data_IF_431958912818
#
_entry.id   IF_431958912818
#
_cell.length_a   1.000
_cell.length_b   1.000
_cell.length_c   1.000
_cell.angle_alpha   90.00
_cell.angle_beta   90.00
_cell.angle_gamma   90.00
#
_symmetry.space_group_name_H-M   'P 1'
#
loop_
_entity.id
_entity.type
_entity.pdbx_description
1 polymer ?
#
# COMPACT_ATOMS: atom_id res chain seq x y z
N UNK A 1 32.56 -18.80 5.69
CA UNK A 1 31.21 -19.07 5.88
C UNK A 1 30.25 -18.87 6.77
N UNK A 2 29.97 -17.41 6.94
CA UNK A 2 29.31 -16.92 7.56
C UNK A 2 27.94 -16.37 7.10
N UNK A 3 28.03 -15.64 6.00
CA UNK A 3 27.42 -14.82 4.97
C UNK A 3 26.22 -15.21 4.35
N UNK A 4 26.10 -16.83 4.22
CA UNK A 4 25.14 -17.22 3.78
C UNK A 4 24.37 -17.75 5.12
N UNK A 5 24.62 -18.01 6.27
CA UNK A 5 23.60 -18.44 7.38
C UNK A 5 23.10 -16.84 7.72
N UNK A 6 24.18 -16.06 7.65
CA UNK A 6 23.66 -14.58 7.99
C UNK A 6 22.10 -14.33 7.23
N UNK A 7 22.32 -14.46 5.79
CA UNK A 7 21.82 -13.98 5.29
C UNK A 7 20.10 -15.28 5.05
N UNK A 8 20.36 -16.36 5.03
CA UNK A 8 19.19 -17.17 5.89
C UNK A 8 18.54 -17.08 6.64
N UNK A 9 19.62 -16.23 8.36
CA UNK A 9 19.13 -15.92 9.09
C UNK A 9 18.16 -14.45 8.77
N UNK A 10 18.61 -13.44 8.18
CA UNK A 10 17.91 -12.00 8.13
C UNK A 10 16.32 -12.59 7.10
N UNK A 11 16.76 -13.28 5.99
CA UNK A 11 15.22 -13.78 5.44
C UNK A 11 14.39 -14.44 5.98
N UNK A 12 14.76 -14.99 7.40
CA UNK A 12 13.46 -15.72 8.46
C UNK A 12 13.32 -14.25 9.55
N UNK A 13 14.01 -13.75 9.78
CA UNK A 13 13.56 -12.46 10.60
C UNK A 13 12.20 -11.45 9.57
N UNK A 14 12.94 -11.62 8.21
CA UNK A 14 11.40 -10.85 7.36
C UNK A 14 10.08 -11.57 7.08
N UNK A 15 10.51 -12.70 7.01
CA UNK A 15 8.96 -13.79 7.26
C UNK A 15 8.78 -13.86 8.71
N UNK A 16 8.76 -13.75 9.69
CA UNK A 16 8.87 -13.70 11.01
C UNK A 16 8.08 -12.46 11.59
N UNK A 17 8.47 -11.56 10.98
CA UNK A 17 8.16 -10.17 11.20
C UNK A 17 6.99 -9.88 10.19
N UNK A 18 6.74 -10.48 9.02
CA UNK A 18 5.49 -10.73 8.12
C UNK A 18 4.86 -11.52 8.62
N UNK A 19 4.94 -12.60 9.04
CA UNK A 19 3.76 -13.32 9.08
C UNK A 19 3.56 -13.32 10.96
N UNK A 20 3.59 -12.13 11.75
CA UNK A 20 3.35 -11.39 13.06
C UNK A 20 2.22 -10.47 12.62
N UNK A 21 2.55 -9.71 11.47
CA UNK A 21 1.97 -8.70 11.08
C UNK A 21 0.40 -9.07 10.20
N UNK A 22 0.79 -10.65 10.03
CA UNK A 22 -0.45 -11.26 8.80
C UNK A 22 -1.49 -12.07 10.11
N UNK A 23 -0.50 -12.04 11.18
CA UNK A 23 -1.57 -12.82 12.39
C UNK A 23 -1.84 -11.86 12.88
N UNK A 24 -1.60 -10.33 13.58
CA UNK A 24 -2.12 -8.89 13.90
C UNK A 24 -3.49 -8.59 12.43
N UNK A 25 -3.58 -8.93 11.71
CA UNK A 25 -4.33 -8.86 10.19
C UNK A 25 -5.99 -9.36 10.74
N UNK A 26 -5.55 -11.10 11.44
CA UNK A 26 -6.50 -11.72 11.80
C UNK A 26 -7.08 -11.01 12.97
N UNK A 27 -6.73 -10.23 13.63
CA UNK A 27 -7.17 -9.87 14.74
C UNK A 27 -8.50 -9.00 14.73
N UNK A 28 -9.94 -9.41 15.28
CA UNK A 28 -11.13 -8.38 14.95
C UNK A 28 -11.70 -6.99 15.21
N UNK A 29 -10.27 -6.40 15.73
CA UNK A 29 -9.91 -5.01 16.22
C UNK A 29 -8.78 -4.81 15.37
N UNK A 30 -8.53 -4.83 13.74
CA UNK A 30 -7.63 -4.21 12.91
C UNK A 30 -6.90 -2.60 13.30
N UNK A 31 -5.85 -2.27 13.67
CA UNK A 31 -5.66 -1.54 13.70
C UNK A 31 -5.23 -0.59 12.06
N UNK A 32 -6.46 -0.95 11.50
CA UNK A 32 -7.19 -0.66 9.50
C UNK A 32 -6.58 0.88 9.47
N UNK A 33 -5.76 1.60 9.60
CA UNK A 33 -5.55 2.81 9.54
C UNK A 33 -4.38 3.01 7.80
N UNK A 34 -5.04 2.34 6.87
CA UNK A 34 -4.17 2.93 5.19
C UNK A 34 -3.97 4.83 5.33
N UNK A 35 -2.59 4.36 4.85
CA UNK A 35 -1.62 5.82 4.36
C UNK A 35 -1.17 5.57 3.12
N UNK A 36 -0.90 6.28 2.39
CA UNK A 36 -0.25 6.25 1.13
C UNK A 36 0.96 7.33 2.15
N UNK A 37 2.70 6.96 1.50
CA UNK A 37 3.67 7.63 1.78
C UNK A 37 4.04 7.97 0.37
N UNK A 38 4.91 9.12 0.45
CA UNK A 38 5.49 9.72 -0.90
C UNK A 38 7.10 9.33 -0.61
N UNK A 39 7.62 8.66 -0.68
CA UNK A 39 9.21 7.93 -0.34
C UNK A 39 10.07 8.91 -1.47
N UNK A 40 10.98 9.48 -0.94
CA UNK A 40 12.31 10.38 -1.65
C UNK A 40 13.33 9.29 -1.95
N UNK A 41 13.41 8.80 -3.26
CA UNK A 41 14.58 7.67 -3.59
C UNK A 41 15.72 8.25 -3.54
N UNK A 42 16.61 7.34 -2.94
CA UNK A 42 17.91 7.66 -2.85
C UNK A 42 18.96 7.11 -4.21
N UNK A 43 18.37 6.10 -4.19
CA UNK A 43 18.99 5.08 -5.69
C UNK A 43 17.96 5.36 -6.68
N UNK A 44 19.27 5.75 -8.00
CA UNK A 44 18.94 6.57 -9.06
C UNK A 44 19.10 5.19 -9.96
N UNK A 45 19.58 3.91 -10.31
CA UNK A 45 19.84 2.68 -10.85
C UNK A 45 18.44 2.08 -11.29
N UNK A 46 18.23 1.79 -12.19
CA UNK A 46 17.15 1.48 -12.82
C UNK A 46 16.74 0.00 -12.12
N UNK A 47 17.99 -0.71 -11.71
CA UNK A 47 17.94 -2.20 -11.43
C UNK A 47 17.37 -2.50 -9.79
N UNK A 48 17.89 -1.40 -9.21
CA UNK A 48 17.79 -1.33 -7.37
C UNK A 48 16.51 -0.72 -7.29
N UNK A 49 16.04 0.68 -8.56
CA UNK A 49 14.52 0.76 -8.12
C UNK A 49 13.51 -0.01 -8.50
N UNK A 50 14.12 -1.08 -9.63
CA UNK A 50 13.05 -2.19 -9.60
C UNK A 50 13.36 -2.83 -8.67
N UNK A 51 14.15 -3.89 -7.79
CA UNK A 51 14.49 -4.70 -6.40
C UNK A 51 13.59 -3.81 -5.47
N UNK A 52 14.10 -2.69 -5.08
CA UNK A 52 13.49 -2.12 -4.04
C UNK A 52 12.27 -1.81 -4.06
N UNK A 53 11.02 -1.58 -5.84
CA UNK A 53 9.73 -1.36 -5.45
C UNK A 53 9.22 -2.64 -5.53
N UNK A 54 10.09 -3.93 -5.97
CA UNK A 54 9.49 -5.05 -6.07
C UNK A 54 9.33 -5.40 -4.60
N UNK A 55 10.76 -5.65 -3.52
CA UNK A 55 10.54 -5.62 -2.01
C UNK A 55 9.72 -5.44 -1.68
N UNK A 56 9.15 -3.83 -1.48
CA UNK A 56 7.91 -2.70 -0.86
C UNK A 56 6.96 -3.79 -0.79
N UNK A 57 6.57 -4.66 -2.59
CA UNK A 57 5.36 -5.12 -2.35
C UNK A 57 5.54 -6.28 -2.23
N UNK A 58 6.53 -7.00 -1.46
CA UNK A 58 6.61 -8.38 -1.39
C UNK A 58 6.21 -8.75 0.24
N UNK A 59 6.40 -7.30 0.75
CA UNK A 59 6.38 -6.54 2.28
C UNK A 59 4.93 -7.01 2.68
N UNK A 60 4.84 -7.74 3.82
CA UNK A 60 3.48 -7.66 3.96
C UNK A 60 2.61 -6.47 4.47
N UNK A 61 1.45 -5.87 4.34
CA UNK A 61 0.62 -4.88 4.58
C UNK A 61 1.22 -3.56 3.33
N UNK A 62 2.20 -4.20 2.46
CA UNK A 62 2.68 -2.98 2.06
C UNK A 62 2.64 -3.02 0.05
N UNK A 63 2.71 -2.08 -0.74
CA UNK A 63 1.99 -1.70 -2.19
C UNK A 63 2.92 -0.69 -2.58
N UNK A 64 3.90 -1.04 -3.76
CA UNK A 64 4.31 0.06 -4.37
C UNK A 64 3.70 0.55 -5.53
N UNK A 65 2.64 1.73 -5.24
CA UNK A 65 1.67 1.99 -6.24
C UNK A 65 2.45 2.55 -7.26
N UNK A 66 3.45 3.10 -7.75
CA UNK A 66 4.36 3.79 -8.79
C UNK A 66 5.18 4.55 -8.38
N UNK A 67 5.93 5.78 -9.43
CA UNK A 67 7.40 6.08 -9.14
C UNK A 67 6.74 7.34 -9.96
N UNK A 68 7.26 8.86 -9.35
CA UNK A 68 6.63 10.02 -9.61
C UNK A 68 7.88 10.65 -9.85
N UNK A 69 8.00 11.06 -11.23
CA UNK A 69 9.30 12.05 -11.77
C UNK A 69 9.56 13.05 -10.96
N UNK A 70 10.46 13.85 -10.67
CA UNK A 70 10.66 15.48 -9.70
C UNK A 70 10.43 15.85 -10.72
N UNK A 71 9.82 17.39 -9.98
CA UNK A 71 9.18 18.95 -10.40
C UNK A 71 10.36 19.41 -11.31
N UNK A 72 11.59 19.65 -10.50
CA UNK A 72 12.39 20.20 -10.93
C UNK A 72 14.21 19.05 -10.98
N UNK A 73 15.19 19.82 -12.10
CA UNK A 73 16.07 19.02 -11.83
C UNK A 73 16.68 19.23 -10.56
N UNK A 74 17.45 18.02 -9.87
CA UNK A 74 17.78 18.13 -8.97
C UNK A 74 17.47 17.14 -7.67
N UNK A 75 16.03 17.20 -7.65
CA UNK A 75 14.89 17.08 -6.72
C UNK A 75 14.83 14.87 -6.56
N UNK A 76 14.98 14.50 -5.52
CA UNK A 76 14.71 12.74 -5.59
C UNK A 76 13.36 12.72 -6.62
N UNK A 77 13.40 11.55 -7.17
CA UNK A 77 12.26 10.49 -7.73
C UNK A 77 11.81 10.33 -6.48
N UNK A 78 10.19 10.27 -6.66
CA UNK A 78 9.30 9.60 -5.48
C UNK A 78 8.42 8.31 -5.65
N UNK A 79 8.51 6.98 -4.79
CA UNK A 79 7.92 6.32 -5.03
C UNK A 79 6.69 6.52 -3.79
N UNK A 80 5.72 6.19 -4.91
CA UNK A 80 4.59 6.38 -3.34
C UNK A 80 3.95 4.80 -3.51
N UNK A 81 4.30 4.62 -1.90
CA UNK A 81 3.64 3.27 -1.01
C UNK A 81 2.60 3.43 -0.14
N UNK A 82 1.72 2.09 -0.30
CA UNK A 82 0.39 2.35 0.37
C UNK A 82 1.14 1.07 1.57
N UNK A 83 0.96 1.57 2.60
CA UNK A 83 1.03 0.88 3.75
C UNK A 83 -0.39 0.64 4.62
N UNK A 84 -1.34 -0.72 4.49
CA UNK A 84 -2.63 -0.91 5.31
C UNK A 84 -2.56 -0.38 6.94
N UNK A 85 -1.25 -0.44 7.21
CA UNK A 85 -1.49 -0.61 9.45
C UNK A 85 -0.74 0.87 9.19
N UNK A 86 -0.79 2.20 8.89
CA UNK A 86 -0.35 3.13 8.77
C UNK A 86 -0.32 4.13 10.06
N UNK A 87 -0.67 3.78 11.08
CA UNK A 87 -0.47 4.36 12.28
C UNK A 87 0.41 5.28 12.73
N UNK A 88 1.49 5.28 12.42
CA UNK A 88 2.55 5.96 12.56
C UNK A 88 3.22 5.86 10.64
N UNK A 89 3.64 6.74 10.59
CA UNK A 89 3.85 7.12 8.76
C UNK A 89 5.63 7.34 9.19
N UNK A 90 5.96 7.68 10.22
CA UNK A 90 7.45 7.87 10.20
C UNK A 90 7.81 6.87 10.69
N UNK A 91 7.29 5.76 11.35
CA UNK A 91 8.01 4.46 11.61
C UNK A 91 8.02 3.81 10.05
N UNK A 92 7.16 4.07 9.32
CA UNK A 92 7.06 3.06 7.80
C UNK A 92 8.00 3.79 6.91
N UNK A 93 8.78 5.24 6.74
CA UNK A 93 9.11 5.90 6.07
C UNK A 93 10.88 5.52 6.49
N UNK A 94 10.93 5.01 8.18
CA UNK A 94 12.05 5.05 8.43
C UNK A 94 12.57 3.17 7.90
N UNK A 95 11.42 2.54 8.13
CA UNK A 95 11.36 0.75 7.51
C UNK A 95 11.99 0.88 6.22
N UNK A 96 11.26 2.07 5.30
CA UNK A 96 11.77 1.82 3.56
C UNK A 96 13.01 2.24 3.80
N UNK A 97 13.57 3.40 4.52
CA UNK A 97 14.98 4.09 4.39
C UNK A 97 15.68 2.24 5.06
N UNK A 98 15.60 2.14 5.87
CA UNK A 98 16.59 0.49 6.03
C UNK A 98 16.59 -0.15 5.06
N UNK A 99 15.22 -0.33 4.58
CA UNK A 99 15.38 -1.32 3.53
C UNK A 99 16.03 -1.49 2.11
N UNK A 100 16.05 0.18 1.94
CA UNK A 100 16.64 0.66 0.57
C UNK A 100 18.38 0.85 1.46
N UNK A 101 18.97 1.00 2.04
CA UNK A 101 20.12 0.94 2.26
C UNK A 101 20.91 0.27 2.90
N UNK A 102 19.66 -1.12 3.19
CA UNK A 102 20.25 -2.98 3.37
C UNK A 102 20.43 -3.38 1.22
N UNK A 103 19.61 -2.50 0.37
CA UNK A 103 19.56 -2.96 -0.88
C UNK A 103 20.93 -2.61 -1.19
N UNK A 104 21.07 -1.07 -0.86
CA UNK A 104 21.94 -0.37 -1.32
C UNK A 104 22.98 0.50 -0.73
N UNK A 105 23.87 -0.14 0.06
CA UNK A 105 24.51 0.33 1.13
C UNK A 105 25.52 1.97 1.01
N UNK A 106 25.39 2.08 -0.68
CA UNK A 106 26.29 3.33 -0.88
C UNK A 106 25.56 4.17 -1.32
N UNK A 107 23.55 3.91 -0.46
CA UNK A 107 22.78 5.28 -0.18
C UNK A 107 22.85 6.13 1.02
N UNK A 108 23.95 5.43 1.89
CA UNK A 108 24.07 5.91 2.97
C UNK A 108 24.75 6.96 3.21
N UNK A 109 23.99 7.98 4.14
CA UNK A 109 24.60 9.71 4.05
C UNK A 109 23.83 10.68 3.18
N UNK A 110 23.12 10.10 2.15
CA UNK A 110 22.09 10.93 1.11
C UNK A 110 20.91 10.94 2.24
N UNK A 111 20.14 12.11 2.30
CA UNK A 111 19.21 12.64 3.32
C UNK A 111 18.35 13.83 2.46
N UNK A 112 17.15 13.53 2.79
CA UNK A 112 15.80 13.80 1.98
C UNK A 112 15.14 14.44 3.18
N UNK A 113 15.74 14.64 4.70
CA UNK A 113 14.92 15.24 5.54
C UNK A 113 13.38 14.18 5.60
N UNK A 114 13.95 13.02 5.66
CA UNK A 114 12.41 11.65 6.18
C UNK A 114 13.20 11.21 7.07
N UNK A 115 12.63 10.08 7.84
CA UNK A 115 12.86 9.49 9.13
C UNK A 115 13.44 8.29 8.29
N UNK A 116 14.75 7.79 8.84
CA UNK A 116 15.29 7.36 9.23
C UNK A 116 16.55 7.11 7.97
N UNK A 117 16.39 8.47 6.85
CA UNK A 117 17.86 9.11 6.08
C UNK A 117 18.84 9.87 6.69
N UNK A 118 18.45 10.47 7.49
CA UNK A 118 19.23 11.59 8.69
C UNK A 118 18.82 11.29 10.22
N UNK A 119 18.96 12.32 10.65
CA UNK A 119 18.70 12.59 12.29
C UNK A 119 17.65 13.29 12.47
N UNK A 120 16.29 13.27 11.03
CA UNK A 120 15.09 13.92 11.01
C UNK A 120 14.10 12.60 11.91
N UNK A 121 13.32 12.84 12.78
CA UNK A 121 12.38 12.19 13.16
C UNK A 121 11.26 12.31 13.05
N UNK A 122 10.31 13.45 12.76
CA UNK A 122 9.07 13.72 12.41
C UNK A 122 8.78 13.81 10.85
N UNK A 123 7.77 13.40 10.16
CA UNK A 123 7.86 13.59 9.11
C UNK A 123 6.83 14.45 8.78
N UNK A 124 6.83 15.28 7.67
CA UNK A 124 6.05 16.53 6.88
C UNK A 124 4.76 15.68 7.02
N UNK A 125 3.57 16.34 7.22
CA UNK A 125 2.40 15.79 6.06
C UNK A 125 2.27 15.70 4.41
N UNK A 126 3.35 16.62 3.90
CA UNK A 126 3.80 16.67 2.43
C UNK A 126 3.73 15.18 1.72
N UNK A 127 4.68 14.31 2.55
CA UNK A 127 4.84 13.21 2.95
C UNK A 127 4.16 11.55 2.58
N UNK A 128 2.80 12.10 3.30
CA UNK A 128 1.76 11.05 3.43
C UNK A 128 0.82 11.44 3.09
N UNK A 129 -0.82 10.89 3.15
CA UNK A 129 -1.70 10.85 2.71
C UNK A 129 -2.83 10.21 3.82
N UNK A 130 -3.93 10.45 4.56
CA UNK A 130 -4.78 8.87 4.98
C UNK A 130 -5.58 9.07 4.26
N UNK A 131 -6.03 8.13 3.00
CA UNK A 131 -6.72 8.10 1.79
C UNK A 131 -8.37 8.17 2.57
N UNK A 132 -8.56 7.34 3.57
CA UNK A 132 -9.79 6.79 4.76
C UNK A 132 -10.28 8.80 4.56
N UNK A 133 -9.44 9.67 5.20
CA UNK A 133 -9.68 10.59 6.24
C UNK A 133 -9.68 11.89 4.92
N UNK A 134 -9.22 11.63 3.62
CA UNK A 134 -9.42 12.36 2.68
C UNK A 134 -10.76 12.39 2.10
N UNK A 135 -11.96 12.10 2.40
CA UNK A 135 -13.54 12.30 2.10
C UNK A 135 -13.77 13.62 2.25
N UNK A 136 -13.86 14.53 1.23
CA UNK A 136 -14.01 15.37 0.40
C UNK A 136 -12.91 16.14 -0.55
N UNK A 137 -11.94 15.83 -0.53
CA UNK A 137 -10.69 16.35 -1.31
C UNK A 137 -10.19 15.76 -2.88
N UNK A 138 -10.46 15.90 -3.80
CA UNK A 138 -9.79 15.40 -5.01
C UNK A 138 -10.53 14.19 -5.30
N UNK A 139 -11.28 13.56 -5.57
CA UNK A 139 -11.65 12.89 -6.58
C UNK A 139 -11.94 13.68 -7.79
N UNK A 140 -11.59 13.56 -8.60
CA UNK A 140 -10.72 14.23 -9.76
C UNK A 140 -10.33 13.60 -10.95
N UNK A 141 -10.90 12.37 -11.15
CA UNK A 141 -10.84 11.51 -12.33
C UNK A 141 -10.77 12.25 -13.54
N UNK A 142 -10.04 12.84 -14.74
CA UNK A 142 -10.80 13.24 -15.55
C UNK A 142 -11.72 12.22 -16.76
N UNK A 143 -11.52 11.12 -16.07
CA UNK A 143 -12.30 9.93 -17.15
C UNK A 143 -13.67 10.27 -16.41
N UNK A 144 -14.26 10.26 -15.26
CA UNK A 144 -15.17 9.96 -15.22
C UNK A 144 -16.04 11.09 -15.39
N UNK A 145 -15.68 12.60 -15.74
CA UNK A 145 -16.14 13.78 -15.63
C UNK A 145 -17.43 13.97 -17.13
N UNK A 146 -16.78 12.74 -17.49
CA UNK A 146 -17.86 12.88 -18.86
C UNK A 146 -18.75 11.72 -18.68
N UNK A 147 -19.14 10.93 -17.75
CA UNK A 147 -19.64 9.57 -17.51
C UNK A 147 -20.74 9.90 -16.47
N UNK A 148 -20.61 10.55 -15.40
CA UNK A 148 -21.32 10.17 -14.26
C UNK A 148 -22.46 11.58 -14.15
N UNK A 149 -22.63 12.23 -15.42
CA UNK A 149 -23.77 13.35 -15.76
C UNK A 149 -24.63 12.97 -16.24
N UNK A 150 -24.92 11.82 -16.51
CA UNK A 150 -26.89 11.13 -16.41
C UNK A 150 -27.13 10.39 -15.24
N UNK A 151 -27.61 11.27 -14.79
CA UNK A 151 -28.45 10.53 -13.49
C UNK A 151 -29.41 9.24 -13.53
N UNK A 152 -28.50 8.00 -13.11
CA UNK A 152 -29.86 7.05 -13.41
C UNK A 152 -30.15 7.37 -11.83
N UNK A 153 -31.88 6.72 -12.39
CA UNK A 153 -33.25 6.50 -11.36
C UNK A 153 -32.84 5.31 -10.46
N UNK A 154 -33.01 6.36 -9.52
CA UNK A 154 -33.07 4.99 -8.16
C UNK A 154 -33.24 3.68 -8.57
N UNK A 155 -34.03 3.41 -9.02
CA UNK A 155 -34.55 2.02 -9.49
C UNK A 155 -33.93 1.42 -10.64
N UNK A 156 -32.56 2.06 -11.58
CA UNK A 156 -32.02 1.08 -11.88
C UNK A 156 -30.20 0.80 -11.39
N UNK A 157 -30.25 1.17 -10.11
CA UNK A 157 -29.30 1.19 -9.65
C UNK A 157 -29.49 -0.56 -8.69
N UNK A 158 -28.47 -1.49 -9.27
CA UNK A 158 -28.69 -3.08 -8.40
C UNK A 158 -27.93 -2.98 -6.98
N UNK A 159 -29.09 -2.90 -6.04
CA UNK A 159 -28.73 -3.07 -4.95
C UNK A 159 -28.05 -4.41 -4.73
N UNK A 160 -26.73 -4.89 -4.61
CA UNK A 160 -26.23 -6.31 -4.01
C UNK A 160 -26.19 -6.25 -2.16
N UNK A 161 -26.96 -7.27 -1.65
CA UNK A 161 -26.72 -6.94 -0.11
C UNK A 161 -25.52 -8.15 0.18
N UNK A 162 -24.79 -7.59 0.61
CA UNK A 162 -23.72 -7.89 1.43
C UNK A 162 -24.29 -8.66 3.20
N UNK A 163 -24.89 -10.07 2.78
CA UNK A 163 -24.11 -11.31 3.25
C UNK A 163 -24.31 -12.53 2.83
N UNK A 164 -23.36 -13.46 3.34
CA UNK A 164 -23.80 -14.85 2.27
C UNK A 164 -24.60 -15.33 3.23
N UNK A 165 -25.66 -15.91 2.38
CA UNK A 165 -26.80 -16.55 2.50
C UNK A 165 -26.81 -18.05 2.39
N UNK A 166 -26.25 -18.87 2.75
CA UNK A 166 -26.11 -20.92 2.80
C UNK A 166 -27.35 -21.09 1.75
N UNK A 167 -26.57 -21.75 0.83
CA UNK A 167 -27.24 -22.11 -0.61
C UNK A 167 -28.17 -23.25 -0.16
N UNK A 168 -29.81 -23.29 -0.21
CA UNK A 168 -30.55 -24.34 0.34
C UNK A 168 -30.76 -24.74 -1.39
N UNK A 169 -31.01 -25.69 -1.51
CA UNK A 169 -31.05 -26.30 -3.43
C UNK A 169 -32.37 -26.66 -3.22
N UNK A 170 -33.36 -25.78 -4.42
CA UNK A 170 -34.88 -26.40 -4.33
C UNK A 170 -34.41 -27.84 -5.57
N UNK A 171 -35.33 -28.90 -5.95
CA UNK A 171 -35.46 -29.23 -7.23
C UNK A 171 -37.03 -29.55 -7.18
N UNK A 172 -37.37 -29.18 -8.42
CA UNK A 172 -38.67 -29.58 -9.12
C UNK A 172 -39.96 -29.21 -8.93
N UNK A 173 -40.27 -27.86 -9.34
CA UNK A 173 -41.01 -27.99 -11.23
C UNK A 173 -42.38 -28.82 -11.43
N UNK A 174 -43.78 -28.16 -11.23
CA UNK A 174 -44.50 -27.96 -12.15
C UNK A 174 -44.99 -29.30 -12.81
N UNK A 175 -46.13 -29.15 -12.66
CA UNK A 175 -47.35 -29.64 -13.42
C UNK A 175 -48.47 -29.55 -12.91
N UNK A 176 -49.72 -28.55 -13.57
CA UNK A 176 -50.12 -28.19 -14.88
C UNK A 176 -51.48 -27.96 -14.99
N UNK A 177 -52.33 -27.39 -15.89
CA UNK A 177 -53.17 -26.01 -15.78
C UNK A 177 -54.32 -26.65 -15.52
N UNK A 178 -55.19 -25.72 -15.37
CA UNK A 178 -56.83 -25.90 -15.85
C UNK A 178 -57.56 -26.91 -15.62
N UNK A 179 -58.23 -27.79 -16.12
CA UNK A 179 -59.97 -27.44 -15.72
C UNK A 179 -60.40 -28.25 -14.69
#
# INVERSE_FOLDING_TARGET
MNSVVYALWLIKEIFVAGFSLALESFKPHNNYNPVVVRYPLRVTGAWEIFWFTSSITATPGTLSLGLREPVREGLPRIVLVQAVMGDDPASVMADLADMEERLAPHVKGIDYGVPGQGPTTELAETFYEYPLDTLGRHMRSPDIAQTDDTPLAAHEVEKRPVRPRRRSVPSKARKDDKK
#
